data_IF_130379304643
#
_entry.id   IF_130379304643
#
_cell.length_a   1.000
_cell.length_b   1.000
_cell.length_c   1.000
_cell.angle_alpha   90.00
_cell.angle_beta   90.00
_cell.angle_gamma   90.00
#
_symmetry.space_group_name_H-M   'P 1'
#
loop_
_entity.id
_entity.type
_entity.pdbx_description
1 polymer ?
#
# COMPACT_ATOMS: atom_id res chain seq x y z
N UNK A 1 -23.55 -19.19 25.14
CA UNK A 1 -23.89 -17.97 25.62
C UNK A 1 -22.71 -17.31 25.67
N UNK A 2 -22.57 -16.39 24.33
CA UNK A 2 -21.02 -15.32 24.70
C UNK A 2 -21.62 -14.10 25.01
N UNK A 3 -21.47 -13.76 25.92
CA UNK A 3 -21.54 -12.18 26.29
C UNK A 3 -21.37 -11.50 25.11
N UNK A 4 -22.07 -10.33 24.18
CA UNK A 4 -21.49 -9.72 23.83
C UNK A 4 -20.56 -8.14 24.63
N UNK A 5 -19.61 -7.87 23.39
CA UNK A 5 -18.44 -6.74 24.59
C UNK A 5 -19.31 -5.56 24.79
N UNK A 6 -18.78 -4.66 26.03
CA UNK A 6 -19.21 -3.62 26.43
C UNK A 6 -19.32 -2.48 25.00
N UNK A 7 -20.65 -2.17 24.89
CA UNK A 7 -20.46 -1.07 24.48
C UNK A 7 -19.60 0.58 25.03
N UNK A 8 -18.62 0.81 24.06
CA UNK A 8 -17.54 1.89 24.38
C UNK A 8 -18.89 3.23 23.78
N UNK A 9 -19.56 3.61 24.77
CA UNK A 9 -20.19 4.92 24.92
C UNK A 9 -18.82 5.73 24.53
N UNK A 10 -18.88 6.49 23.38
CA UNK A 10 -17.80 7.68 23.06
C UNK A 10 -18.83 8.71 23.90
N UNK A 11 -18.08 8.96 24.98
CA UNK A 11 -18.61 10.37 25.72
C UNK A 11 -18.24 11.54 24.97
N UNK A 12 -19.08 12.24 24.71
CA UNK A 12 -19.33 13.45 23.50
C UNK A 12 -19.23 15.01 24.19
N UNK A 13 -18.03 14.80 25.43
CA UNK A 13 -17.50 15.90 25.86
C UNK A 13 -15.88 16.03 25.66
N UNK A 14 -15.50 15.02 25.25
CA UNK A 14 -13.97 15.09 25.18
C UNK A 14 -13.76 15.72 23.49
N UNK A 15 -13.50 17.24 23.65
CA UNK A 15 -12.32 18.07 22.22
C UNK A 15 -12.04 16.97 21.62
N UNK A 16 -11.34 16.51 20.59
CA UNK A 16 -10.32 15.59 20.03
C UNK A 16 -8.96 16.60 20.24
N UNK A 17 -8.05 15.73 21.20
CA UNK A 17 -6.90 16.45 21.19
C UNK A 17 -6.15 17.13 20.03
N UNK A 18 -6.04 18.64 20.28
CA UNK A 18 -5.42 19.11 18.61
C UNK A 18 -3.90 18.38 18.51
N UNK A 19 -3.46 18.61 16.75
CA UNK A 19 -2.37 17.89 16.62
C UNK A 19 -1.47 18.22 16.92
N UNK A 20 -0.28 17.82 16.94
CA UNK A 20 1.08 18.67 16.87
C UNK A 20 1.59 19.34 15.83
N UNK A 21 1.87 20.78 16.15
CA UNK A 21 2.36 21.58 15.09
C UNK A 21 3.50 21.56 14.56
N UNK A 22 3.33 21.57 13.39
CA UNK A 22 4.51 21.65 12.35
C UNK A 22 5.71 22.11 12.97
N UNK A 23 7.07 20.75 12.81
CA UNK A 23 8.45 20.90 13.99
C UNK A 23 9.36 20.43 13.28
N UNK A 24 10.78 20.88 13.23
CA UNK A 24 11.68 19.97 12.71
C UNK A 24 11.74 18.78 13.71
N UNK A 25 11.68 18.68 14.89
CA UNK A 25 11.64 18.12 15.99
C UNK A 25 10.03 16.67 15.52
N UNK A 26 9.20 17.22 15.09
CA UNK A 26 7.75 16.33 14.89
C UNK A 26 8.39 15.56 13.72
N UNK A 27 8.97 15.96 12.84
CA UNK A 27 9.13 15.26 11.51
C UNK A 27 10.23 14.62 11.48
N UNK A 28 11.33 14.93 12.53
CA UNK A 28 12.57 13.89 12.68
C UNK A 28 12.10 12.36 13.66
N UNK A 29 11.20 12.92 14.46
CA UNK A 29 10.18 11.82 15.27
C UNK A 29 9.73 10.93 14.20
N UNK A 30 8.94 11.52 13.06
CA UNK A 30 8.17 10.84 12.75
C UNK A 30 9.25 9.89 11.42
N UNK A 31 9.95 10.77 11.00
CA UNK A 31 11.07 10.47 10.07
C UNK A 31 11.47 9.42 10.26
N UNK A 32 11.97 9.02 11.93
CA UNK A 32 12.56 7.64 12.35
C UNK A 32 11.38 6.52 12.60
N UNK A 33 10.42 6.71 12.07
CA UNK A 33 9.31 5.28 11.46
C UNK A 33 9.98 4.78 10.52
N UNK A 34 10.70 3.36 10.20
CA UNK A 34 10.78 2.59 9.25
C UNK A 34 10.30 2.63 8.07
N UNK A 35 10.46 3.25 6.48
CA UNK A 35 9.99 2.83 5.88
C UNK A 35 10.84 2.06 4.43
N UNK A 36 9.83 1.87 3.86
CA UNK A 36 10.82 0.93 1.99
C UNK A 36 10.40 2.08 1.28
N UNK A 37 11.50 1.76 0.00
CA UNK A 37 10.54 2.34 -1.30
C UNK A 37 9.72 0.63 -1.89
N UNK A 38 8.29 0.65 -1.83
CA UNK A 38 7.63 0.01 -2.05
C UNK A 38 6.86 0.30 -3.20
N UNK A 39 6.59 -0.43 -4.57
CA UNK A 39 5.43 -0.38 -5.64
C UNK A 39 4.73 -1.19 -5.30
N UNK A 40 3.03 -0.25 -4.77
CA UNK A 40 2.02 -1.07 -4.99
C UNK A 40 1.79 -1.53 -6.24
N UNK A 41 1.02 -2.39 -6.75
CA UNK A 41 0.57 -3.04 -8.38
C UNK A 41 -0.76 -3.59 -8.05
N UNK A 42 -1.65 -3.02 -9.38
CA UNK A 42 -3.33 -3.95 -9.44
C UNK A 42 -2.99 -4.20 -10.39
N UNK A 43 -4.12 -5.15 -10.97
CA UNK A 43 -4.50 -5.33 -12.51
C UNK A 43 -5.92 -5.82 -12.32
N UNK A 44 -6.57 -4.80 -13.20
CA UNK A 44 -8.28 -5.64 -13.39
C UNK A 44 -8.33 -5.41 -14.79
N UNK A 45 -9.08 -6.58 -15.51
CA UNK A 45 -9.81 -6.88 -17.10
C UNK A 45 -8.59 -6.16 -17.78
N UNK A 46 -7.37 -6.30 -17.56
CA UNK A 46 -5.88 -6.19 -18.11
C UNK A 46 -5.67 -4.95 -18.16
N UNK A 47 -6.23 -3.83 -17.31
CA UNK A 47 -5.25 -2.52 -17.04
C UNK A 47 -5.01 -2.95 -15.90
N UNK A 48 -3.38 -1.94 -15.49
CA UNK A 48 -2.64 -2.29 -14.52
C UNK A 48 -1.66 -1.16 -14.17
N UNK A 49 -1.78 -0.91 -13.11
CA UNK A 49 -1.40 0.12 -12.51
C UNK A 49 -0.01 0.08 -11.55
N UNK A 50 1.03 0.83 -11.21
CA UNK A 50 1.64 1.06 -10.36
C UNK A 50 1.73 2.38 -9.52
N UNK A 51 1.47 2.18 -8.39
CA UNK A 51 2.01 3.54 -7.13
C UNK A 51 3.18 3.61 -6.12
N UNK A 52 4.21 4.33 -6.17
CA UNK A 52 5.40 4.55 -5.47
C UNK A 52 4.34 4.45 -4.16
N UNK A 53 5.00 3.64 -3.28
CA UNK A 53 4.67 4.23 -1.71
C UNK A 53 5.66 4.34 -0.69
N UNK A 54 5.94 4.64 0.72
CA UNK A 54 6.68 4.53 1.63
C UNK A 54 5.80 3.32 3.25
N UNK A 55 4.63 3.76 2.92
CA UNK A 55 3.82 3.27 4.28
C UNK A 55 3.44 1.90 3.80
N UNK A 56 4.18 0.60 4.07
CA UNK A 56 3.94 -0.24 4.56
C UNK A 56 4.26 -1.25 5.79
N UNK A 57 3.27 -1.64 6.30
CA UNK A 57 3.50 -2.43 7.59
C UNK A 57 2.62 -3.72 7.71
N UNK A 58 2.98 -4.71 8.62
CA UNK A 58 2.88 -5.63 9.37
C UNK A 58 1.47 -5.40 9.87
N UNK A 59 0.26 -6.16 9.51
CA UNK A 59 -0.86 -5.78 10.40
C UNK A 59 -1.78 -6.45 11.20
N UNK A 60 -0.81 -7.94 10.81
CA UNK A 60 -1.23 -9.26 11.45
C UNK A 60 -0.59 -10.50 11.33
N UNK A 61 0.03 -11.32 12.45
CA UNK A 61 0.15 -12.72 11.93
C UNK A 61 -0.44 -13.58 11.91
N UNK A 62 -2.00 -13.82 12.40
CA UNK A 62 -2.78 -15.30 11.53
C UNK A 62 -3.70 -14.57 11.87
N UNK A 63 -4.79 -14.12 10.61
CA UNK A 63 -3.63 -14.59 9.35
C UNK A 63 -3.30 -13.64 9.17
N UNK A 64 -1.86 -13.84 8.20
CA UNK A 64 -1.12 -12.83 8.23
C UNK A 64 -1.29 -11.80 7.54
N UNK A 65 -1.61 -10.65 8.01
CA UNK A 65 -1.78 -9.01 7.09
C UNK A 65 -1.08 -8.19 7.09
N UNK A 66 -1.31 -7.56 6.14
CA UNK A 66 -0.11 -6.25 5.83
C UNK A 66 -0.86 -4.67 5.50
N UNK A 67 -0.38 -3.61 5.64
CA UNK A 67 -1.25 -2.47 5.53
C UNK A 67 -0.15 -1.57 5.02
N UNK A 68 -1.42 -0.97 3.96
CA UNK A 68 -0.41 0.13 2.87
C UNK A 68 -1.07 1.27 2.85
N UNK A 69 -0.60 2.77 2.79
CA UNK A 69 -1.59 3.38 2.93
C UNK A 69 -1.37 4.34 1.74
N UNK A 70 -1.75 4.80 0.90
CA UNK A 70 -2.14 5.45 -0.27
C UNK A 70 -2.54 6.92 -0.23
N UNK A 71 -2.37 7.64 -1.14
CA UNK A 71 -2.96 9.01 -1.07
C UNK A 71 -4.46 9.20 -2.02
N UNK A 72 -5.26 9.41 -1.15
CA UNK A 72 -6.87 9.37 -2.04
C UNK A 72 -7.20 10.35 -3.21
N UNK A 73 -7.66 9.71 -3.98
CA UNK A 73 -8.08 10.05 -5.26
C UNK A 73 -6.61 9.48 -6.20
N UNK A 74 -6.01 8.12 -6.19
CA UNK A 74 -5.14 7.72 -6.79
C UNK A 74 -5.79 6.61 -7.81
N UNK A 75 -5.49 6.44 -9.26
CA UNK A 75 -5.95 5.72 -9.97
C UNK A 75 -5.99 4.45 -9.61
N UNK A 76 -5.03 4.24 -8.65
CA UNK A 76 -5.19 2.56 -8.79
C UNK A 76 -6.63 1.78 -7.86
N UNK A 77 -6.81 2.87 -6.73
CA UNK A 77 -8.08 2.61 -5.79
C UNK A 77 -9.50 1.86 -6.89
N UNK A 78 -9.78 2.36 -7.88
CA UNK A 78 -10.39 1.91 -8.66
C UNK A 78 -10.26 -0.27 -8.85
N UNK A 79 -8.64 -0.14 -9.68
CA UNK A 79 -7.95 -1.23 -9.59
C UNK A 79 -8.35 -1.99 -8.77
N UNK A 80 -7.76 -1.73 -7.51
CA UNK A 80 -8.03 -2.51 -6.06
C UNK A 80 -8.84 -2.84 -6.01
N UNK A 81 -10.50 -2.14 -5.34
CA UNK A 81 -11.63 -2.55 -5.73
C UNK A 81 -12.16 -3.62 -6.45
N UNK A 82 -12.13 -3.18 -7.55
CA UNK A 82 -12.70 -4.43 -8.29
C UNK A 82 -12.05 -5.49 -9.30
N UNK A 83 -10.88 -5.29 -8.39
CA UNK A 83 -10.05 -6.73 -8.71
C UNK A 83 -9.94 -7.43 -7.34
N UNK A 84 -10.32 -6.81 -6.15
CA UNK A 84 -10.11 -7.74 -5.05
C UNK A 84 -8.69 -7.96 -4.37
N UNK A 85 -7.87 -7.44 -5.35
CA UNK A 85 -6.40 -7.76 -4.97
C UNK A 85 -5.11 -6.51 -5.24
N UNK A 86 -4.27 -6.85 -4.44
CA UNK A 86 -3.16 -5.84 -4.98
C UNK A 86 -1.63 -6.82 -4.78
N UNK A 87 -0.80 -6.32 -5.27
CA UNK A 87 0.77 -6.78 -4.70
C UNK A 87 1.57 -5.24 -4.21
N UNK A 88 2.55 -6.05 -3.52
CA UNK A 88 3.77 -5.11 -2.92
C UNK A 88 5.12 -5.55 -3.03
N UNK A 89 5.82 -4.49 -4.11
CA UNK A 89 7.13 -4.93 -4.51
C UNK A 89 8.10 -3.98 -3.83
N UNK A 90 8.86 -4.88 -2.64
CA UNK A 90 10.03 -3.79 -2.26
C UNK A 90 11.17 -3.89 -3.05
N UNK A 91 11.50 -2.23 -3.83
CA UNK A 91 12.43 -2.09 -4.71
C UNK A 91 13.98 -1.82 -3.99
N UNK A 92 15.07 -2.13 -4.62
CA UNK A 92 16.05 -2.10 -3.66
C UNK A 92 16.90 -0.44 -3.86
N UNK A 93 17.58 0.04 -3.27
CA UNK A 93 18.02 1.30 -3.20
C UNK A 93 18.58 1.60 -4.69
N UNK A 94 18.91 0.76 -5.61
CA UNK A 94 19.72 1.11 -6.92
C UNK A 94 18.46 0.89 -7.77
N UNK A 95 17.50 0.74 -7.43
CA UNK A 95 15.90 0.98 -8.42
C UNK A 95 15.07 1.98 -8.27
N UNK A 96 15.76 3.09 -8.28
CA UNK A 96 15.29 4.53 -8.44
C UNK A 96 14.66 4.98 -9.57
N UNK A 97 15.11 4.31 -11.06
CA UNK A 97 14.61 4.38 -12.25
C UNK A 97 13.25 3.77 -12.02
N UNK A 98 13.01 2.35 -11.40
CA UNK A 98 11.76 2.06 -11.68
C UNK A 98 10.56 2.63 -10.95
N UNK A 99 10.76 3.34 -9.83
CA UNK A 99 10.36 4.29 -8.70
C UNK A 99 9.46 5.24 -9.47
N UNK A 100 10.49 5.78 -10.33
CA UNK A 100 10.44 7.17 -11.07
C UNK A 100 9.19 6.73 -12.03
N UNK A 101 9.44 6.04 -12.54
CA UNK A 101 8.26 5.46 -13.76
C UNK A 101 6.88 5.65 -13.37
N UNK A 102 6.54 5.24 -12.24
CA UNK A 102 5.06 5.26 -11.53
C UNK A 102 4.94 6.46 -11.05
N UNK A 103 5.92 7.92 -11.16
CA UNK A 103 5.57 8.99 -10.03
C UNK A 103 4.21 9.96 -11.15
N UNK A 104 3.34 10.77 -10.37
CA UNK A 104 1.76 11.37 -11.37
C UNK A 104 3.32 12.01 -12.10
N UNK A 105 2.79 11.95 -13.36
CA UNK A 105 2.74 12.45 -14.90
C UNK A 105 3.99 11.99 -15.88
N UNK A 106 4.73 11.11 -15.49
CA UNK A 106 5.35 10.21 -16.14
C UNK A 106 4.64 8.89 -16.86
N UNK A 107 3.42 8.32 -15.89
CA UNK A 107 2.76 7.83 -16.98
C UNK A 107 1.98 7.97 -18.15
N UNK A 108 2.02 9.18 -18.24
CA UNK A 108 1.27 10.13 -19.29
C UNK A 108 2.08 10.13 -20.23
N UNK A 109 3.32 10.76 -20.22
CA UNK A 109 4.51 10.33 -21.28
C UNK A 109 4.99 9.44 -21.61
N UNK A 110 5.09 8.19 -21.20
CA UNK A 110 5.69 7.12 -21.46
C UNK A 110 5.46 5.67 -21.85
N UNK A 111 3.86 5.63 -21.84
CA UNK A 111 2.55 4.60 -22.00
C UNK A 111 2.66 3.43 -20.67
N UNK A 112 2.10 2.41 -20.93
CA UNK A 112 2.09 1.41 -19.89
C UNK A 112 3.56 1.12 -19.46
N UNK A 113 3.69 1.64 -18.46
CA UNK A 113 5.04 1.66 -17.30
C UNK A 113 5.77 0.25 -17.03
N UNK A 114 4.90 -1.09 -17.25
CA UNK A 114 4.93 -2.29 -16.95
C UNK A 114 6.01 -3.36 -18.29
N UNK A 115 5.71 -2.28 -19.74
CA UNK A 115 6.00 -2.98 -20.76
C UNK A 115 7.52 -3.39 -20.70
N UNK A 116 8.42 -2.48 -20.02
CA UNK A 116 10.05 -3.06 -20.04
C UNK A 116 10.72 -3.28 -18.47
N UNK A 117 9.38 -3.62 -18.16
CA UNK A 117 9.99 -4.40 -16.50
C UNK A 117 9.34 -5.97 -17.30
N UNK A 118 10.28 -6.89 -16.08
CA UNK A 118 9.93 -8.01 -16.29
C UNK A 118 9.00 -8.76 -14.85
N UNK A 119 7.48 -8.67 -14.98
CA UNK A 119 6.66 -8.97 -14.33
C UNK A 119 6.45 -10.64 -14.45
N UNK A 120 6.06 -11.01 -13.52
CA UNK A 120 5.45 -12.47 -13.08
C UNK A 120 3.97 -12.45 -12.57
N UNK A 121 2.79 -13.18 -12.35
CA UNK A 121 1.65 -12.87 -11.78
C UNK A 121 1.89 -14.36 -10.54
N UNK A 122 1.96 -14.12 -9.36
CA UNK A 122 1.57 -14.87 -8.21
C UNK A 122 0.69 -15.91 -7.97
N UNK A 123 -0.35 -15.82 -7.15
CA UNK A 123 -1.54 -15.88 -6.93
C UNK A 123 -2.91 -15.02 -7.49
N UNK A 124 -2.70 -13.62 -7.00
CA UNK A 124 -3.33 -13.07 -8.19
C UNK A 124 -2.75 -12.27 -9.19
N UNK A 125 -3.95 -11.47 -10.16
CA UNK A 125 -3.29 -10.60 -10.91
C UNK A 125 -2.77 -10.00 -11.46
N UNK A 126 -1.79 -9.68 -9.83
CA UNK A 126 -1.72 -8.21 -9.77
C UNK A 126 -0.14 -8.55 -10.11
N UNK A 127 0.62 -7.12 -10.95
CA UNK A 127 1.58 -7.00 -11.43
C UNK A 127 3.29 -7.66 -10.32
N UNK A 128 3.55 -8.56 -10.20
CA UNK A 128 4.57 -8.75 -9.07
C UNK A 128 6.06 -8.24 -10.00
N UNK A 129 7.06 -7.52 -9.30
CA UNK A 129 8.37 -7.11 -10.49
C UNK A 129 9.38 -8.07 -10.15
N UNK A 130 9.79 -9.19 -10.81
CA UNK A 130 10.90 -10.21 -10.74
C UNK A 130 11.90 -9.45 -10.00
N UNK A 131 12.54 -7.80 -10.53
CA UNK A 131 13.49 -7.55 -9.76
C UNK A 131 13.66 -6.96 -8.39
N UNK A 132 12.01 -6.88 -7.81
CA UNK A 132 11.81 -6.71 -6.37
C UNK A 132 12.63 -7.76 -5.74
N UNK A 133 13.18 -6.89 -4.07
CA UNK A 133 13.63 -7.64 -3.09
C UNK A 133 12.65 -8.64 -2.54
N UNK A 134 11.56 -7.91 -1.94
CA UNK A 134 10.27 -8.72 -1.69
C UNK A 134 9.37 -8.47 -2.45
N UNK A 135 8.21 -9.27 -2.82
CA UNK A 135 7.21 -9.32 -3.25
C UNK A 135 6.00 -9.84 -2.24
N UNK A 136 5.12 -9.10 -2.18
CA UNK A 136 3.83 -9.63 -1.35
C UNK A 136 2.81 -9.54 -2.07
N UNK A 137 2.74 -10.70 -2.11
CA UNK A 137 0.64 -10.73 -3.13
C UNK A 137 -0.78 -11.01 -2.31
N UNK A 138 -1.11 -10.25 -2.26
CA UNK A 138 -2.69 -10.19 -1.51
C UNK A 138 -3.93 -10.01 -1.88
N UNK A 139 -5.05 -10.42 -1.37
CA UNK A 139 -5.98 -10.49 -1.57
C UNK A 139 -6.58 -8.88 -0.64
N UNK A 140 -7.63 -8.42 -1.16
CA UNK A 140 -8.20 -7.49 -0.28
C UNK A 140 -8.73 -7.65 0.79
N UNK A 141 -8.36 -7.76 1.96
CA UNK A 141 -9.39 -8.21 2.84
C UNK A 141 -9.68 -6.66 3.63
N UNK A 142 -9.27 -5.40 3.89
CA UNK A 142 -9.88 -4.36 4.14
C UNK A 142 -9.69 -2.99 3.59
N UNK A 143 -10.69 -2.03 3.13
CA UNK A 143 -10.09 -0.68 2.89
C UNK A 143 -11.09 0.57 3.72
N UNK A 144 -9.85 0.85 4.59
CA UNK A 144 -10.10 1.89 5.78
C UNK A 144 -9.98 3.63 5.22
N UNK A 145 -10.83 4.47 5.43
CA UNK A 145 -10.93 5.46 5.14
C UNK A 145 -10.45 5.92 6.16
N UNK A 146 -8.93 6.90 5.85
CA UNK A 146 -8.87 7.64 7.35
C UNK A 146 -9.28 9.16 7.86
N UNK A 147 -10.30 9.08 6.78
CA UNK A 147 -10.96 10.34 6.80
C UNK A 147 -10.16 12.13 6.60
N UNK A 148 -8.90 11.80 6.19
CA UNK A 148 -7.85 12.77 5.36
C UNK A 148 -7.53 12.69 4.08
N UNK A 149 -6.17 13.05 3.93
CA UNK A 149 -6.07 13.09 2.55
C UNK A 149 -5.07 11.52 2.12
N UNK A 150 -5.42 10.44 3.23
CA UNK A 150 -4.86 9.11 2.68
C UNK A 150 -6.01 8.03 3.21
N UNK A 151 -6.10 7.13 2.39
CA UNK A 151 -6.71 5.87 2.90
C UNK A 151 -5.51 4.73 2.70
N UNK A 152 -6.20 3.64 3.86
CA UNK A 152 -5.47 2.30 3.88
C UNK A 152 -6.10 1.54 3.16
N UNK A 153 -5.57 0.50 2.52
CA UNK A 153 -5.51 -1.04 2.00
C UNK A 153 -5.16 -1.72 3.22
N UNK A 154 -5.84 -2.80 3.93
CA UNK A 154 -5.10 -4.14 4.26
C UNK A 154 -5.31 -5.36 3.60
N UNK A 155 -4.20 -5.85 3.56
CA UNK A 155 -4.30 -7.34 2.59
C UNK A 155 -4.01 -8.27 3.44
N UNK A 156 -5.11 -9.57 2.81
CA UNK A 156 -4.57 -10.87 3.37
C UNK A 156 -3.53 -11.23 2.44
N UNK A 157 -2.28 -11.60 3.10
CA UNK A 157 -1.18 -11.79 2.26
C UNK A 157 -1.84 -13.84 1.82
N UNK A 158 -1.58 -13.99 0.49
CA UNK A 158 -1.51 -14.83 -0.03
C UNK A 158 -0.27 -15.72 -0.46
N UNK A 159 0.56 -15.25 -1.15
CA UNK A 159 1.96 -15.21 -1.79
C UNK A 159 3.12 -14.07 -1.50
N UNK A 160 4.28 -15.23 -1.00
CA UNK A 160 5.48 -13.92 -0.73
C UNK A 160 6.87 -14.24 -1.65
N UNK A 161 7.79 -13.57 -2.15
CA UNK A 161 8.90 -13.61 -2.45
C UNK A 161 10.14 -13.08 -2.37
N UNK A 162 10.94 -13.79 -1.91
CA UNK A 162 12.15 -13.07 -1.51
C UNK A 162 13.53 -13.00 -2.80
N UNK A 163 13.90 -12.41 -3.76
CA UNK A 163 15.11 -12.23 -4.28
C UNK A 163 16.27 -12.86 -3.09
N UNK A 164 16.86 -14.09 -3.65
CA UNK A 164 18.11 -14.30 -3.32
C UNK A 164 19.16 -13.91 -3.96
#
# INVERSE_FOLDING_TARGET
>A
MTRPPPDIQRDGSRRSPEPAKPSAERDAALGAIASGAWLLTSCHEGERMGVPLRWVQRAGGEPPLVSAVVPKGNRIAPLIRDSRAFALNLLAPDQRLIEKRFMNGMLERLGDPFETLQIERCVTSSPCLRSAVVTIDCELFRHIDLEDECEMYVGLVLATRMRS
#
